data_IF_860248450605
#
_entry.id   IF_860248450605
#
_cell.length_a   1.000
_cell.length_b   1.000
_cell.length_c   1.000
_cell.angle_alpha   90.00
_cell.angle_beta   90.00
_cell.angle_gamma   90.00
#
_symmetry.space_group_name_H-M   'P 1'
#
loop_
_entity.id
_entity.type
_entity.pdbx_description
1 polymer ?
#
# COMPACT_ATOMS: atom_id res chain seq x y z
N UNK A 1 -15.02 18.52 -9.33
CA UNK A 1 -15.26 17.20 -8.84
C UNK A 1 -15.12 16.01 -9.14
N UNK A 2 -13.50 15.48 -9.29
CA UNK A 2 -13.40 13.55 -10.13
C UNK A 2 -13.16 12.95 -9.36
N UNK A 3 -14.39 11.98 -8.77
CA UNK A 3 -13.67 10.84 -8.36
C UNK A 3 -13.18 9.93 -9.07
N UNK A 4 -11.89 9.48 -8.59
CA UNK A 4 -11.01 8.35 -9.27
C UNK A 4 -11.12 7.39 -8.57
N UNK A 5 -12.38 6.34 -9.46
CA UNK A 5 -12.92 4.54 -9.01
C UNK A 5 -11.49 3.88 -9.41
N UNK A 6 -11.05 3.31 -8.05
CA UNK A 6 -10.05 2.17 -8.49
C UNK A 6 -10.45 1.37 -8.79
N UNK A 7 -10.99 0.21 -9.55
CA UNK A 7 -11.27 -0.90 -9.73
C UNK A 7 -9.68 -1.91 -9.56
N UNK A 8 -9.71 -3.53 -8.45
CA UNK A 8 -8.63 -4.06 -8.65
C UNK A 8 -9.17 -5.18 -9.37
N UNK A 9 -9.08 -5.52 -10.43
CA UNK A 9 -8.98 -7.29 -11.05
C UNK A 9 -7.40 -7.26 -10.89
N UNK A 10 -7.08 -8.30 -10.65
CA UNK A 10 -6.17 -9.44 -10.52
C UNK A 10 -4.43 -8.85 -11.44
N UNK A 11 -3.97 -7.87 -10.37
CA UNK A 11 -2.62 -6.91 -10.73
C UNK A 11 -1.84 -7.98 -10.84
N UNK A 12 -1.22 -8.19 -12.25
CA UNK A 12 0.45 -7.72 -12.49
C UNK A 12 0.79 -6.40 -11.97
N UNK A 13 2.18 -6.30 -10.84
CA UNK A 13 2.66 -5.15 -10.21
C UNK A 13 2.82 -4.35 -11.46
N UNK A 14 2.16 -3.63 -11.92
CA UNK A 14 2.35 -2.21 -13.17
C UNK A 14 3.42 -1.32 -12.49
N UNK A 15 4.95 -1.32 -12.56
CA UNK A 15 4.88 0.36 -12.00
C UNK A 15 5.74 0.90 -13.27
N UNK A 16 4.19 2.22 -13.73
CA UNK A 16 5.09 2.90 -14.88
C UNK A 16 5.66 4.18 -13.91
N UNK A 17 7.19 4.28 -14.76
CA UNK A 17 7.85 5.59 -14.26
C UNK A 17 7.70 6.46 -15.74
N UNK A 18 7.40 8.08 -15.12
CA UNK A 18 7.54 8.93 -16.32
C UNK A 18 9.03 9.30 -16.85
N UNK A 19 8.81 9.67 -18.37
CA UNK A 19 9.79 9.77 -18.84
C UNK A 19 9.71 11.43 -18.21
N UNK A 20 11.37 11.62 -18.17
CA UNK A 20 11.88 13.42 -18.16
C UNK A 20 11.54 13.82 -19.53
N UNK A 21 11.20 14.87 -19.35
CA UNK A 21 11.46 16.40 -20.62
C UNK A 21 12.68 16.45 -20.70
N UNK A 22 13.20 16.52 -22.34
CA UNK A 22 14.32 17.02 -22.45
C UNK A 22 14.14 18.27 -23.16
N UNK A 23 14.62 19.12 -22.90
CA UNK A 23 14.98 20.60 -23.33
C UNK A 23 15.56 20.54 -24.30
N UNK A 24 15.14 20.93 -25.26
CA UNK A 24 16.23 20.95 -26.62
C UNK A 24 16.29 22.52 -26.52
N UNK A 25 17.69 23.51 -26.84
CA UNK A 25 17.59 25.02 -27.23
C UNK A 25 17.92 24.90 -28.27
N UNK A 26 16.84 25.96 -29.38
CA UNK A 26 16.80 26.25 -30.49
C UNK A 26 17.72 27.20 -30.91
N UNK A 27 18.54 27.13 -31.79
CA UNK A 27 19.14 27.89 -32.72
C UNK A 27 19.47 27.58 -34.05
N UNK A 28 19.28 28.66 -34.95
CA UNK A 28 19.18 28.59 -36.23
C UNK A 28 18.92 28.27 -37.11
N UNK A 29 18.61 28.78 -38.47
CA UNK A 29 18.17 28.98 -39.65
C UNK A 29 18.45 28.09 -40.66
N UNK A 30 18.02 27.41 -41.52
CA UNK A 30 18.77 26.88 -42.79
C UNK A 30 17.78 25.58 -43.44
N UNK A 31 16.76 26.27 -44.30
CA UNK A 31 16.16 25.54 -45.80
C UNK A 31 15.44 23.77 -45.60
N UNK A 32 14.30 23.90 -46.02
CA UNK A 32 13.55 23.11 -46.10
C UNK A 32 14.12 21.73 -47.23
N UNK A 33 13.28 20.89 -46.78
CA UNK A 33 13.51 19.11 -47.27
C UNK A 33 12.88 18.69 -47.12
N UNK A 34 11.87 18.18 -47.81
CA UNK A 34 11.05 17.14 -47.69
C UNK A 34 11.49 15.65 -47.26
N UNK A 35 11.33 15.66 -45.99
CA UNK A 35 11.08 14.62 -45.24
C UNK A 35 9.83 13.69 -45.17
N UNK A 36 9.72 12.59 -45.92
CA UNK A 36 8.56 11.87 -45.63
C UNK A 36 8.16 11.55 -44.57
N UNK A 37 7.05 11.90 -43.76
CA UNK A 37 7.39 11.09 -42.60
C UNK A 37 6.63 10.16 -42.43
N UNK A 38 7.33 8.83 -42.21
CA UNK A 38 7.04 7.93 -41.71
C UNK A 38 6.57 7.85 -39.97
N UNK A 39 5.50 8.12 -40.32
CA UNK A 39 4.69 7.97 -38.56
C UNK A 39 5.17 6.97 -38.23
N UNK A 40 6.06 7.16 -37.41
CA UNK A 40 6.29 5.82 -36.52
C UNK A 40 4.65 5.54 -35.43
N UNK A 41 4.29 4.84 -35.79
CA UNK A 41 3.17 3.96 -34.35
C UNK A 41 4.42 3.89 -33.88
N UNK A 42 4.29 4.89 -32.65
CA UNK A 42 5.17 4.50 -31.25
C UNK A 42 3.89 3.64 -30.45
N UNK A 43 4.00 2.38 -30.74
CA UNK A 43 3.19 1.52 -29.85
C UNK A 43 4.03 1.92 -28.32
N UNK A 44 3.41 2.54 -27.71
CA UNK A 44 4.38 2.36 -26.19
C UNK A 44 4.64 0.94 -25.59
N UNK A 45 6.08 0.42 -24.96
CA UNK A 45 5.95 -0.65 -24.54
C UNK A 45 6.01 -0.07 -23.26
N UNK A 46 5.13 -0.04 -22.20
CA UNK A 46 5.23 -0.07 -21.00
C UNK A 46 6.28 -1.16 -20.47
N UNK A 47 7.27 -0.92 -20.13
CA UNK A 47 8.38 -2.20 -19.43
C UNK A 47 7.43 -2.36 -18.23
N UNK A 48 7.42 -3.77 -18.04
CA UNK A 48 7.02 -4.48 -17.29
C UNK A 48 7.93 -4.79 -16.21
N UNK A 49 8.33 -5.22 -15.09
CA UNK A 49 9.48 -5.72 -14.35
C UNK A 49 8.83 -6.65 -13.48
N UNK A 50 8.90 -8.00 -13.26
CA UNK A 50 8.23 -8.61 -12.52
C UNK A 50 9.47 -9.09 -12.00
N UNK A 51 9.20 -8.88 -9.99
CA UNK A 51 10.10 -9.63 -9.13
C UNK A 51 9.21 -11.00 -8.46
N UNK A 52 10.18 -11.94 -8.78
CA UNK A 52 9.64 -12.70 -7.67
C UNK A 52 9.80 -13.58 -6.62
N UNK A 53 9.01 -14.29 -6.20
CA UNK A 53 8.95 -14.44 -4.61
C UNK A 53 10.96 -14.78 -4.05
N UNK A 54 11.24 -15.15 -4.61
CA UNK A 54 12.55 -15.30 -4.66
C UNK A 54 13.33 -14.20 -4.34
N UNK A 55 13.35 -13.06 -5.00
CA UNK A 55 13.53 -11.54 -4.94
C UNK A 55 14.19 -11.08 -4.00
N UNK A 56 12.37 -11.13 -3.24
CA UNK A 56 11.98 -10.32 -2.27
C UNK A 56 12.06 -10.95 -1.05
N UNK A 57 12.68 -12.65 -1.60
CA UNK A 57 12.95 -13.25 0.05
C UNK A 57 11.16 -13.29 1.18
N UNK A 58 10.60 -13.59 0.50
CA UNK A 58 9.07 -13.85 1.10
C UNK A 58 8.39 -14.60 0.22
N UNK A 59 6.83 -14.81 1.07
CA UNK A 59 5.79 -15.47 0.38
C UNK A 59 5.10 -14.82 -1.02
N UNK A 60 4.90 -15.93 -1.90
CA UNK A 60 4.44 -15.69 -3.43
C UNK A 60 3.31 -14.24 -3.11
N UNK A 61 2.18 -14.29 -2.08
CA UNK A 61 1.17 -13.97 -1.97
C UNK A 61 1.09 -12.41 -1.33
N UNK A 62 0.99 -11.20 -2.18
CA UNK A 62 0.57 -10.13 -1.93
C UNK A 62 -1.22 -9.72 -1.48
N UNK A 63 -1.11 -9.16 -0.89
CA UNK A 63 -2.52 -8.52 -0.62
C UNK A 63 -2.99 -6.78 -0.52
N UNK A 64 -1.77 -6.36 -0.16
CA UNK A 64 -2.45 -4.72 -0.37
C UNK A 64 -1.03 -4.06 -0.67
N UNK A 65 -1.00 -2.74 -1.11
CA UNK A 65 -0.04 -2.13 -1.98
C UNK A 65 -0.27 -0.49 -1.68
N UNK A 66 0.83 -0.04 -1.17
CA UNK A 66 0.78 1.57 -1.12
C UNK A 66 1.95 2.27 -1.59
N UNK A 67 2.56 3.58 -1.51
CA UNK A 67 3.64 4.38 -1.61
C UNK A 67 3.65 5.44 -0.99
N UNK A 68 4.77 5.50 -0.08
CA UNK A 68 4.97 6.66 0.71
C UNK A 68 5.40 7.85 -0.54
N UNK A 69 5.38 9.34 0.48
CA UNK A 69 5.85 10.37 -0.14
C UNK A 69 7.33 10.49 -0.98
N UNK A 70 8.44 9.53 -0.47
CA UNK A 70 9.40 9.81 -1.19
C UNK A 70 9.60 8.55 -2.38
N UNK A 71 8.36 7.68 -2.67
CA UNK A 71 8.25 6.57 -3.50
C UNK A 71 9.05 4.94 -3.03
N UNK A 72 8.82 5.38 -1.97
CA UNK A 72 9.07 4.08 -1.40
C UNK A 72 7.59 3.00 -1.68
N UNK A 73 8.14 1.66 -2.19
CA UNK A 73 6.67 0.98 -2.09
C UNK A 73 6.44 -0.04 -1.13
N UNK A 74 5.08 -0.16 -0.87
CA UNK A 74 4.92 -1.25 0.64
C UNK A 74 4.08 -1.96 0.31
N UNK A 75 4.20 -3.27 0.85
CA UNK A 75 3.50 -4.43 0.08
C UNK A 75 2.79 -5.07 1.50
N UNK A 76 1.69 -5.70 1.63
CA UNK A 76 1.40 -6.01 2.69
C UNK A 76 1.41 -7.97 1.90
N UNK A 77 2.37 -8.98 2.69
CA UNK A 77 2.52 -10.16 2.33
C UNK A 77 1.93 -11.20 3.77
N UNK A 78 1.99 -12.74 3.05
CA UNK A 78 2.13 -13.61 3.44
C UNK A 78 2.63 -13.94 5.10
N UNK A 79 3.96 -13.01 4.98
CA UNK A 79 4.85 -13.35 5.69
C UNK A 79 5.56 -12.10 6.56
N UNK A 80 5.06 -10.97 5.60
CA UNK A 80 5.60 -9.94 6.28
C UNK A 80 5.12 -8.29 5.45
N UNK A 81 5.50 -7.11 6.25
CA UNK A 81 5.18 -5.88 5.48
C UNK A 81 6.33 -5.75 4.43
N UNK A 82 6.88 -5.71 3.13
CA UNK A 82 7.66 -5.54 2.30
C UNK A 82 7.68 -3.97 1.72
N UNK A 83 8.95 -3.67 2.22
CA UNK A 83 9.65 -2.10 1.75
C UNK A 83 10.37 -2.76 0.50
N UNK A 84 9.68 -1.43 -0.53
CA UNK A 84 11.10 -1.56 -1.51
C UNK A 84 11.43 -0.24 -2.27
N UNK A 85 12.64 -0.02 -2.82
CA UNK A 85 13.20 1.18 -2.89
C UNK A 85 13.91 1.45 -4.11
N UNK A 86 13.07 0.77 -5.05
CA UNK A 86 13.22 0.16 -6.96
C UNK A 86 14.58 -0.34 -6.62
N UNK A 87 15.01 -0.75 -5.78
CA UNK A 87 16.45 -1.85 -5.76
C UNK A 87 16.55 -3.09 -5.30
N UNK A 88 16.13 -2.87 -3.82
CA UNK A 88 16.34 -3.53 -2.81
C UNK A 88 15.16 -4.05 -1.93
N UNK A 89 14.76 -5.25 -0.90
CA UNK A 89 13.53 -5.26 -0.68
C UNK A 89 14.14 -5.36 0.86
N UNK A 90 13.45 -4.62 1.54
CA UNK A 90 13.17 -5.13 2.81
C UNK A 90 12.00 -5.60 3.79
N UNK A 91 12.12 -6.63 4.77
CA UNK A 91 11.14 -6.87 5.68
C UNK A 91 10.95 -6.19 6.91
N UNK A 92 9.88 -6.00 7.19
CA UNK A 92 9.21 -5.56 8.43
C UNK A 92 8.10 -6.72 9.02
N UNK A 93 8.92 -7.33 10.17
CA UNK A 93 7.76 -8.46 10.73
C UNK A 93 6.70 -7.69 11.35
N UNK A 94 5.81 -8.24 11.53
CA UNK A 94 4.42 -8.35 12.52
C UNK A 94 4.70 -9.60 12.95
N UNK A 95 3.98 -9.08 14.62
CA UNK A 95 4.21 -10.16 15.36
C UNK A 95 3.75 -12.33 14.79
N UNK A 96 4.39 -13.12 15.06
CA UNK A 96 4.35 -14.43 14.68
C UNK A 96 4.21 -14.13 13.30
N UNK A 97 5.19 -13.71 12.14
CA UNK A 97 5.50 -13.58 10.77
C UNK A 97 3.46 -13.53 10.13
N UNK A 98 2.49 -12.91 10.93
CA UNK A 98 1.39 -12.90 10.46
C UNK A 98 1.20 -12.33 9.28
N UNK A 99 0.22 -12.85 8.22
CA UNK A 99 -0.38 -12.40 6.94
C UNK A 99 -0.43 -10.63 6.93
N UNK A 100 -0.29 -9.76 6.62
CA UNK A 100 -0.07 -8.52 6.08
C UNK A 100 -1.42 -8.38 5.13
N UNK A 101 -2.66 -7.81 5.94
CA UNK A 101 -3.98 -8.25 4.94
C UNK A 101 -4.17 -6.82 4.31
N UNK A 102 -3.99 -5.79 4.74
CA UNK A 102 -4.62 -4.47 4.58
C UNK A 102 -3.37 -3.13 5.18
N UNK A 103 -3.39 -2.21 4.37
CA UNK A 103 -2.24 -1.17 4.56
C UNK A 103 -3.04 -0.20 3.83
N UNK A 104 -2.70 0.81 4.63
CA UNK A 104 -3.72 2.35 4.51
C UNK A 104 -2.09 3.45 4.72
N UNK A 105 -1.75 4.94 4.11
CA UNK A 105 -0.99 5.34 4.60
C UNK A 105 -1.84 6.77 4.57
N UNK A 106 -1.18 7.63 5.81
CA UNK A 106 -1.83 9.13 6.09
C UNK A 106 -1.37 10.30 5.08
N UNK A 107 -1.44 11.45 5.34
CA UNK A 107 -0.95 12.45 4.44
C UNK A 107 0.16 12.75 5.16
N UNK A 108 1.06 12.27 6.52
CA UNK A 108 2.17 12.14 7.48
C UNK A 108 3.03 11.40 6.85
N UNK A 109 3.01 10.90 5.89
CA UNK A 109 2.95 9.61 5.54
C UNK A 109 3.52 8.30 6.75
N UNK A 110 2.98 8.20 7.61
CA UNK A 110 2.29 7.23 8.39
C UNK A 110 1.99 6.16 8.24
N UNK A 111 2.36 4.78 7.92
CA UNK A 111 1.96 3.89 7.33
C UNK A 111 0.70 2.53 8.50
N UNK A 112 -0.45 2.97 8.12
CA UNK A 112 -1.28 1.90 9.04
C UNK A 112 -0.81 0.49 8.46
N UNK A 113 -1.30 -0.20 9.63
CA UNK A 113 -1.00 -2.38 8.90
C UNK A 113 -2.09 -2.83 9.82
N UNK A 114 -3.19 -3.72 9.07
CA UNK A 114 -3.97 -4.68 9.50
C UNK A 114 -3.33 -6.11 9.32
N UNK A 115 -3.52 -7.08 10.32
CA UNK A 115 -3.10 -8.29 10.55
C UNK A 115 -3.73 -9.09 11.18
N UNK A 116 -3.75 -10.65 11.11
CA UNK A 116 -4.31 -11.79 12.26
C UNK A 116 -4.06 -11.00 13.42
N UNK A 117 -5.36 -10.68 14.22
CA UNK A 117 -5.39 -10.22 15.57
C UNK A 117 -4.96 -9.29 16.54
N UNK A 118 -4.40 -8.10 15.15
CA UNK A 118 -3.66 -6.98 15.65
C UNK A 118 -3.83 -6.30 15.14
N UNK A 119 -3.55 -4.98 14.78
CA UNK A 119 -3.43 -3.87 14.28
C UNK A 119 -2.83 -2.71 14.72
N UNK A 120 -2.33 -1.65 13.57
CA UNK A 120 -1.04 -0.77 14.30
C UNK A 120 -0.41 0.43 13.05
N UNK A 121 0.52 0.61 13.02
CA UNK A 121 1.50 1.37 12.84
C UNK A 121 2.81 1.13 12.20
N UNK A 122 3.65 1.25 11.39
CA UNK A 122 5.32 1.45 10.93
C UNK A 122 5.57 2.52 12.01
N UNK A 123 6.82 2.69 12.34
CA UNK A 123 7.64 3.73 12.68
C UNK A 123 8.92 2.98 12.92
N UNK A 124 9.78 3.71 12.79
CA UNK A 124 11.67 4.37 12.86
C UNK A 124 11.49 4.01 14.35
N UNK A 125 13.26 2.66 14.93
CA UNK A 125 13.36 3.20 16.13
C UNK A 125 14.65 4.11 16.31
N UNK A 126 15.14 3.90 17.56
CA UNK A 126 16.34 4.61 17.38
C UNK A 126 17.33 4.42 16.18
N UNK A 127 17.63 3.58 15.68
CA UNK A 127 18.88 3.33 14.53
C UNK A 127 18.06 3.73 13.09
N UNK A 128 16.89 4.21 13.39
CA UNK A 128 15.68 4.02 11.87
C UNK A 128 15.29 3.04 11.33
N UNK A 129 15.33 2.01 12.09
CA UNK A 129 14.94 0.76 11.06
C UNK A 129 13.26 0.34 11.64
N UNK A 130 12.46 0.33 10.48
CA UNK A 130 10.80 0.47 10.58
C UNK A 130 10.47 -0.70 11.57
N UNK A 131 9.54 -0.33 12.06
CA UNK A 131 9.06 -1.36 13.45
C UNK A 131 7.39 -1.24 13.60
N UNK A 132 7.05 -2.59 13.33
CA UNK A 132 5.79 -2.82 13.79
C UNK A 132 5.10 -2.54 14.98
N UNK A 133 4.15 -1.18 15.24
CA UNK A 133 4.24 -1.05 16.77
C UNK A 133 1.98 -1.37 16.89
N UNK A 134 1.98 -2.15 17.87
CA UNK A 134 0.69 -2.71 17.86
C UNK A 134 -0.39 -1.65 18.50
N UNK A 135 -1.52 -1.83 18.10
CA UNK A 135 -2.65 -0.53 18.70
C UNK A 135 -3.15 -1.70 19.82
N UNK A 136 -3.48 -3.09 20.27
CA UNK A 136 -4.16 -3.85 20.65
C UNK A 136 -4.05 -3.84 22.08
N UNK A 137 -3.08 -3.34 22.80
CA UNK A 137 -2.75 -2.91 24.08
C UNK A 137 -3.70 -1.68 24.17
N UNK A 138 -4.70 -1.24 23.72
CA UNK A 138 -5.40 0.14 23.70
C UNK A 138 -7.41 -0.58 23.86
N UNK A 139 -7.53 -2.02 23.47
CA UNK A 139 -8.45 -2.91 23.20
C UNK A 139 -8.07 -3.25 24.71
N UNK A 140 -9.68 -3.56 25.05
CA UNK A 140 -10.22 -4.83 26.47
C UNK A 140 -9.81 -6.00 25.78
N UNK A 141 -9.54 -6.95 26.47
CA UNK A 141 -9.30 -7.94 26.28
C UNK A 141 -10.26 -8.89 25.53
N UNK A 142 -11.34 -8.59 25.64
CA UNK A 142 -12.88 -9.09 25.06
C UNK A 142 -12.72 -8.59 23.79
N UNK A 143 -12.39 -7.70 22.81
CA UNK A 143 -12.09 -7.35 21.72
C UNK A 143 -10.39 -7.75 21.00
N UNK A 144 -9.61 -8.74 21.78
CA UNK A 144 -8.49 -8.94 20.89
C UNK A 144 -8.49 -10.37 19.79
N UNK A 145 -9.70 -11.09 20.17
CA UNK A 145 -9.58 -11.82 18.88
C UNK A 145 -10.75 -11.64 17.88
N UNK A 146 -10.32 -10.77 17.17
CA UNK A 146 -11.11 -10.50 15.63
C UNK A 146 -11.03 -11.22 14.32
N UNK A 147 -9.96 -11.48 14.05
CA UNK A 147 -9.35 -12.57 12.99
C UNK A 147 -8.50 -11.46 11.96
N UNK A 148 -8.79 -12.01 10.99
CA UNK A 148 -8.03 -10.80 9.97
C UNK A 148 -8.21 -9.38 9.51
N UNK A 149 -7.65 -8.38 9.80
CA UNK A 149 -8.03 -6.70 9.15
C UNK A 149 -7.82 -7.19 7.84
N UNK A 150 -8.98 -6.83 7.24
CA UNK A 150 -9.32 -7.08 5.87
C UNK A 150 -9.06 -5.76 5.35
N UNK A 151 -9.92 -4.65 5.77
CA UNK A 151 -9.25 -3.16 5.37
C UNK A 151 -9.27 -2.38 6.06
N UNK A 152 -8.18 -1.46 5.54
CA UNK A 152 -7.37 -0.51 6.37
C UNK A 152 -7.86 0.95 5.82
N UNK A 153 -8.78 2.20 6.61
CA UNK A 153 -8.83 3.05 6.02
C UNK A 153 -8.31 4.42 6.75
N UNK A 154 -7.74 5.46 6.16
CA UNK A 154 -7.76 7.16 7.03
C UNK A 154 -8.48 7.41 6.38
N UNK A 155 -9.53 8.62 7.55
CA UNK A 155 -9.85 9.32 7.45
C UNK A 155 -9.86 10.43 8.21
N UNK A 156 -10.32 11.78 7.97
CA UNK A 156 -10.07 12.82 9.14
C UNK A 156 -10.47 12.77 10.18
N UNK A 157 -11.62 11.64 10.42
CA UNK A 157 -11.93 11.10 11.81
C UNK A 157 -11.00 10.39 12.29
N UNK A 158 -9.74 9.76 11.84
CA UNK A 158 -9.10 8.81 12.25
C UNK A 158 -8.62 7.53 11.17
N UNK A 159 -8.35 6.63 12.04
CA UNK A 159 -8.01 5.36 11.46
C UNK A 159 -8.93 4.18 11.24
N UNK A 160 -9.68 3.84 10.25
CA UNK A 160 -10.72 2.47 10.66
C UNK A 160 -9.34 1.07 10.07
N UNK A 161 -9.64 0.10 11.13
CA UNK A 161 -9.39 -1.16 10.27
C UNK A 161 -10.78 -2.36 10.58
N UNK A 162 -10.91 -2.78 9.81
CA UNK A 162 -11.86 -3.86 9.89
C UNK A 162 -12.00 -5.24 9.30
N UNK A 163 -11.58 -5.93 10.83
CA UNK A 163 -12.22 -7.13 10.98
C UNK A 163 -13.74 -7.63 10.39
N UNK A 164 -13.83 -9.02 9.95
CA UNK A 164 -15.33 -9.65 9.40
C UNK A 164 -16.05 -9.37 10.29
N UNK A 165 -15.72 -8.93 11.90
CA UNK A 165 -16.99 -8.70 12.35
C UNK A 165 -17.20 -7.71 13.12
N UNK A 166 -15.91 -7.26 13.20
CA UNK A 166 -15.87 -5.65 13.69
C UNK A 166 -15.11 -4.48 13.38
N UNK A 167 -15.33 -3.23 13.40
CA UNK A 167 -14.97 -2.30 12.90
C UNK A 167 -13.88 -1.55 14.38
N UNK A 168 -12.93 -1.29 14.22
CA UNK A 168 -11.91 -0.48 15.20
C UNK A 168 -11.65 1.04 14.37
N UNK A 169 -11.96 2.03 15.38
CA UNK A 169 -11.60 3.46 14.61
C UNK A 169 -10.28 3.81 15.73
N UNK A 170 -9.14 4.31 15.17
CA UNK A 170 -8.07 4.61 16.27
C UNK A 170 -7.83 6.13 16.23
N UNK A 171 -8.19 7.14 16.94
CA UNK A 171 -8.34 8.66 16.70
C UNK A 171 -6.71 9.13 16.98
N UNK A 172 -5.83 8.71 17.14
CA UNK A 172 -4.70 9.01 17.72
C UNK A 172 -4.61 8.40 19.52
N UNK A 173 -5.26 8.52 19.97
CA UNK A 173 -4.87 8.32 21.67
C UNK A 173 -5.95 6.92 21.82
N UNK A 174 -7.49 6.42 21.30
CA UNK A 174 -8.12 6.00 21.85
C UNK A 174 -8.95 4.96 20.90
N UNK A 175 -9.31 3.86 21.09
CA UNK A 175 -9.76 2.97 19.85
C UNK A 175 -10.97 2.62 20.60
N UNK A 176 -12.51 3.20 19.26
CA UNK A 176 -13.78 3.07 19.33
C UNK A 176 -14.46 1.91 18.60
N UNK A 177 -14.82 0.69 18.88
CA UNK A 177 -14.90 -0.72 18.68
C UNK A 177 -16.68 -0.52 17.98
N UNK A 178 -17.22 -1.13 17.15
CA UNK A 178 -18.60 -1.51 16.63
C UNK A 178 -18.34 -2.90 16.42
N UNK A 179 -19.17 -4.05 17.00
CA UNK A 179 -19.44 -5.20 16.44
C UNK A 179 -20.81 -5.48 15.63
N UNK A 180 -20.88 -6.65 14.65
CA UNK A 180 -21.39 -6.88 13.59
C UNK A 180 -22.87 -7.78 14.57
N UNK A 181 -23.98 -6.85 14.07
CA UNK A 181 -25.02 -8.02 14.44
C UNK A 181 -24.76 -9.31 14.46
N UNK A 182 -26.07 -9.92 15.41
CA UNK A 182 -25.58 -11.37 15.37
C UNK A 182 -26.04 -12.45 13.97
N UNK A 183 -24.55 -13.01 13.79
CA UNK A 183 -24.67 -13.79 12.36
C UNK A 183 -24.38 -12.67 11.15
N UNK A 184 -24.29 -11.77 10.97
CA UNK A 184 -24.01 -10.56 9.82
C UNK A 184 -22.13 -10.33 10.04
N UNK A 185 -21.47 -9.87 9.50
CA UNK A 185 -20.43 -10.24 8.76
C UNK A 185 -19.86 -8.87 8.04
N UNK A 186 -18.96 -7.76 8.46
CA UNK A 186 -19.09 -6.78 7.71
C UNK A 186 -17.68 -7.45 6.74
N UNK A 187 -18.27 -7.38 4.92
CA UNK A 187 -17.73 -8.11 4.15
C UNK A 187 -17.36 -6.83 2.98
N UNK A 188 -17.61 -5.83 3.10
CA UNK A 188 -17.37 -4.73 1.97
C UNK A 188 -18.26 -3.38 1.98
N UNK A 189 -17.26 -2.72 3.54
CA UNK A 189 -17.67 -1.75 3.92
C UNK A 189 -16.97 -0.25 3.26
N UNK A 190 -16.12 -0.26 2.37
CA UNK A 190 -15.78 0.59 1.88
C UNK A 190 -15.73 0.36 0.40
N UNK A 191 -16.68 0.77 -0.11
CA UNK A 191 -16.35 1.68 -1.49
C UNK A 191 -16.68 2.35 -2.11
#
# INVERSE_FOLDING_TARGET
MIRKVFIFINFAVLLCTHPAKVYSQESGAGKHTEHSSLGHDEKGILPVINYTSLEYNARPQNWAIVRDHRGLMYFGNNEALLEFDGTRWRKILAPDEAPIRSLAIDNDGKIYVGVKNDFGFVSPDSSGKLLFRSLTHLLPEKYREFGDIWHTLVTDEGVYFQSSNMIFRFNGNTIKVWEAEKNNVFHNLFY
#
